data_IF_815750045909
#
_entry.id   IF_815750045909
#
_cell.length_a   1.000
_cell.length_b   1.000
_cell.length_c   1.000
_cell.angle_alpha   90.00
_cell.angle_beta   90.00
_cell.angle_gamma   90.00
#
_symmetry.space_group_name_H-M   'P 1'
#
loop_
_entity.id
_entity.type
_entity.pdbx_description
1 polymer ?
#
# COMPACT_ATOMS: atom_id res chain seq x y z
N UNK A 1 7.73 22.13 -17.23
CA UNK A 1 7.68 23.51 -17.72
C UNK A 1 6.52 24.39 -17.05
N UNK A 2 6.80 25.52 -16.87
CA UNK A 2 5.49 26.21 -15.70
C UNK A 2 5.62 27.54 -16.85
N UNK A 3 4.52 27.75 -16.92
CA UNK A 3 2.99 28.90 -17.87
C UNK A 3 2.18 29.22 -16.37
N UNK A 4 2.42 30.33 -16.50
CA UNK A 4 1.21 31.16 -15.77
C UNK A 4 1.02 30.62 -13.97
N UNK A 5 1.88 29.73 -13.60
CA UNK A 5 1.74 29.59 -12.14
C UNK A 5 1.30 27.47 -12.34
N UNK A 6 1.20 27.64 -13.62
CA UNK A 6 0.81 25.85 -14.18
C UNK A 6 2.24 24.89 -13.84
N UNK A 7 2.55 24.06 -13.40
CA UNK A 7 3.59 23.16 -14.17
C UNK A 7 2.38 22.10 -14.72
N UNK A 8 3.02 21.61 -16.21
CA UNK A 8 2.82 20.67 -16.24
C UNK A 8 3.80 19.29 -16.60
N UNK A 9 2.95 18.44 -16.14
CA UNK A 9 4.22 17.21 -15.98
C UNK A 9 4.54 16.50 -17.38
N UNK A 10 3.09 16.26 -18.37
CA UNK A 10 3.39 16.17 -19.97
C UNK A 10 3.93 17.19 -20.81
N UNK A 11 4.31 18.27 -21.29
CA UNK A 11 4.34 19.22 -21.66
C UNK A 11 4.38 19.01 -23.50
N UNK A 12 4.84 17.68 -23.80
CA UNK A 12 4.94 17.10 -24.79
C UNK A 12 3.58 16.97 -25.73
N UNK A 13 2.62 16.56 -24.59
CA UNK A 13 1.24 16.40 -25.33
C UNK A 13 0.46 17.84 -25.47
N UNK A 14 1.21 18.61 -24.97
CA UNK A 14 0.72 20.00 -25.57
C UNK A 14 0.83 20.17 -26.76
N UNK A 15 2.02 19.84 -27.39
CA UNK A 15 2.50 20.14 -29.12
C UNK A 15 1.26 19.18 -30.23
N UNK A 16 0.26 18.55 -29.74
CA UNK A 16 -0.72 17.74 -30.66
C UNK A 16 -1.82 18.52 -30.61
N UNK A 17 -1.94 19.96 -29.44
CA UNK A 17 -2.94 20.92 -29.73
C UNK A 17 -3.07 21.75 -31.36
N UNK A 18 -1.94 22.12 -31.54
CA UNK A 18 -2.26 23.00 -33.10
C UNK A 18 -2.79 21.69 -34.18
N UNK A 19 -2.46 20.15 -34.23
CA UNK A 19 -3.17 19.72 -35.40
C UNK A 19 -4.84 19.34 -35.33
N UNK A 20 -5.20 19.68 -33.91
CA UNK A 20 -7.00 19.52 -33.98
C UNK A 20 -7.27 20.47 -34.38
N UNK A 21 -7.30 21.79 -34.73
CA UNK A 21 -7.90 22.49 -35.79
C UNK A 21 -6.96 22.20 -36.96
N UNK A 22 -6.33 21.87 -37.39
CA UNK A 22 -5.94 20.94 -38.99
C UNK A 22 -7.02 19.99 -39.36
N UNK A 23 -7.08 18.88 -38.38
CA UNK A 23 -7.56 17.86 -38.56
C UNK A 23 -8.75 18.23 -38.94
N UNK A 24 -9.41 19.00 -37.78
CA UNK A 24 -11.02 19.32 -38.03
C UNK A 24 -11.28 20.11 -39.83
N UNK A 25 -10.58 21.09 -40.09
CA UNK A 25 -10.48 21.41 -41.28
C UNK A 25 -10.13 20.80 -42.35
N UNK A 26 -9.61 19.93 -42.51
CA UNK A 26 -9.15 18.95 -43.21
C UNK A 26 -10.39 17.84 -43.69
N UNK A 27 -11.16 16.99 -41.96
CA UNK A 27 -12.10 16.82 -41.92
C UNK A 27 -13.57 17.94 -42.72
N UNK A 28 -13.70 19.03 -42.79
CA UNK A 28 -14.67 19.79 -42.95
C UNK A 28 -14.96 19.91 -44.36
N UNK A 29 -13.82 20.39 -44.84
CA UNK A 29 -13.60 20.80 -46.32
C UNK A 29 -13.44 19.85 -46.78
N UNK A 30 -13.52 18.33 -47.00
CA UNK A 30 -13.74 17.19 -47.70
C UNK A 30 -15.17 16.89 -47.74
N UNK A 31 -16.09 17.63 -46.71
CA UNK A 31 -17.60 17.17 -46.64
C UNK A 31 -18.32 18.42 -47.10
N UNK A 32 -17.69 19.45 -47.64
CA UNK A 32 -18.38 20.51 -47.87
C UNK A 32 -18.81 20.25 -49.45
N UNK A 33 -18.75 19.33 -50.24
CA UNK A 33 -19.21 19.09 -51.66
C UNK A 33 -20.19 17.45 -51.72
N UNK A 34 -20.05 17.68 -50.49
CA UNK A 34 -21.46 15.99 -50.38
C UNK A 34 -22.62 16.30 -49.54
N UNK A 35 -23.67 16.91 -50.55
CA UNK A 35 -24.76 17.16 -49.75
C UNK A 35 -25.32 15.81 -49.22
N UNK A 36 -25.25 15.40 -47.92
CA UNK A 36 -25.29 14.40 -46.76
C UNK A 36 -26.34 13.89 -46.89
N UNK A 37 -26.12 12.54 -47.65
CA UNK A 37 -27.62 11.40 -47.42
C UNK A 37 -26.39 10.79 -46.62
N UNK A 38 -26.19 10.51 -44.85
CA UNK A 38 -25.71 9.59 -44.37
C UNK A 38 -26.33 8.08 -45.04
N UNK A 39 -25.58 7.63 -45.45
CA UNK A 39 -25.85 6.06 -46.01
C UNK A 39 -25.34 5.22 -44.26
N UNK A 40 -26.51 5.09 -43.67
CA UNK A 40 -26.88 4.41 -42.26
C UNK A 40 -26.66 2.87 -42.92
N UNK A 41 -25.81 1.97 -42.00
CA UNK A 41 -25.79 0.65 -41.96
C UNK A 41 -27.12 0.05 -42.35
N UNK A 42 -27.16 -0.63 -43.14
CA UNK A 42 -28.49 -1.39 -43.18
C UNK A 42 -29.72 -1.81 -42.16
N UNK A 43 -28.47 -2.08 -41.06
CA UNK A 43 -29.35 -2.54 -39.78
C UNK A 43 -29.68 -1.42 -39.15
N UNK A 44 -28.91 -0.21 -38.80
CA UNK A 44 -29.83 0.88 -38.21
C UNK A 44 -30.87 1.47 -39.18
N UNK A 45 -30.86 1.87 -40.59
CA UNK A 45 -31.83 2.00 -41.01
C UNK A 45 -33.33 1.20 -41.06
N UNK A 46 -33.62 0.27 -40.19
CA UNK A 46 -34.30 -0.89 -40.03
C UNK A 46 -35.08 -0.33 -38.21
N UNK A 47 -34.07 0.05 -37.71
CA UNK A 47 -34.45 0.94 -36.15
C UNK A 47 -35.18 2.00 -36.19
N UNK A 48 -34.51 3.02 -37.00
CA UNK A 48 -34.68 4.25 -37.35
C UNK A 48 -36.20 4.65 -38.05
N UNK A 49 -36.90 3.81 -38.47
CA UNK A 49 -38.21 4.31 -39.13
C UNK A 49 -37.95 5.35 -40.14
N UNK A 50 -39.14 4.94 -41.31
CA UNK A 50 -38.85 6.10 -42.71
C UNK A 50 -38.86 7.72 -42.24
N UNK A 51 -39.17 7.85 -40.95
CA UNK A 51 -38.82 9.78 -40.54
C UNK A 51 -37.37 10.28 -40.02
N UNK A 52 -35.98 9.00 -40.27
CA UNK A 52 -34.89 9.12 -40.16
C UNK A 52 -33.90 10.27 -40.91
N UNK A 53 -34.96 10.42 -42.03
CA UNK A 53 -33.82 11.87 -42.91
C UNK A 53 -34.19 13.04 -42.73
N UNK A 54 -34.35 13.50 -41.48
CA UNK A 54 -34.08 14.91 -41.56
C UNK A 54 -32.73 15.27 -42.12
N UNK A 55 -32.81 16.17 -43.03
CA UNK A 55 -31.92 17.19 -43.90
C UNK A 55 -31.46 18.02 -42.36
N UNK A 56 -30.76 17.73 -41.78
CA UNK A 56 -30.13 19.26 -41.14
C UNK A 56 -29.58 19.90 -41.69
N UNK A 57 -29.83 21.33 -41.71
CA UNK A 57 -28.93 22.73 -42.11
C UNK A 57 -27.74 22.93 -42.16
N UNK A 58 -27.11 22.52 -42.59
CA UNK A 58 -25.48 22.29 -42.53
C UNK A 58 -24.72 23.29 -41.87
N UNK A 59 -25.72 24.57 -41.03
CA UNK A 59 -24.82 24.98 -40.15
C UNK A 59 -24.94 24.06 -38.45
N UNK A 60 -25.53 23.29 -38.18
CA UNK A 60 -25.74 22.58 -37.27
C UNK A 60 -24.47 21.95 -37.19
N UNK A 61 -24.35 21.04 -38.01
CA UNK A 61 -23.22 20.30 -38.40
C UNK A 61 -22.18 21.46 -38.04
N UNK A 62 -21.51 22.46 -38.60
CA UNK A 62 -20.45 22.80 -38.11
C UNK A 62 -20.61 23.26 -36.81
N UNK A 63 -21.24 23.61 -35.93
CA UNK A 63 -21.49 23.59 -34.61
C UNK A 63 -21.44 22.39 -34.06
N UNK A 64 -21.64 21.26 -34.21
CA UNK A 64 -21.03 19.99 -33.56
C UNK A 64 -19.58 20.31 -33.67
N UNK A 65 -18.91 19.89 -34.93
CA UNK A 65 -17.54 20.32 -35.35
C UNK A 65 -16.81 21.32 -34.60
N UNK A 66 -17.22 21.95 -34.25
CA UNK A 66 -16.63 23.20 -33.34
C UNK A 66 -16.62 22.56 -31.73
N UNK A 67 -17.01 22.00 -30.87
CA UNK A 67 -17.59 21.67 -29.79
C UNK A 67 -17.00 20.30 -30.00
N UNK A 68 -16.59 19.79 -30.94
CA UNK A 68 -15.92 18.12 -30.91
C UNK A 68 -14.32 18.66 -31.25
N UNK A 69 -13.82 19.35 -31.73
CA UNK A 69 -12.48 20.27 -31.74
C UNK A 69 -12.45 20.74 -30.07
N UNK A 70 -13.10 21.48 -29.74
CA UNK A 70 -13.44 22.17 -28.02
C UNK A 70 -12.75 21.20 -27.02
N UNK A 71 -13.60 20.37 -27.28
CA UNK A 71 -13.45 19.01 -26.42
C UNK A 71 -12.11 18.00 -26.23
N UNK A 72 -11.78 18.15 -27.63
CA UNK A 72 -10.82 17.37 -27.96
C UNK A 72 -9.45 18.56 -27.75
N UNK A 73 -9.24 19.52 -27.57
CA UNK A 73 -8.15 20.58 -27.04
C UNK A 73 -8.35 20.48 -25.56
N UNK A 74 -9.49 20.58 -24.81
CA UNK A 74 -9.57 20.40 -23.35
C UNK A 74 -9.10 18.68 -23.13
N UNK A 75 -9.71 18.09 -23.61
CA UNK A 75 -9.08 16.45 -23.06
C UNK A 75 -7.33 16.48 -23.22
N UNK A 76 -7.04 16.61 -24.61
CA UNK A 76 -5.28 17.15 -24.40
C UNK A 76 -4.82 17.86 -23.13
N UNK A 77 -5.56 18.98 -22.97
CA UNK A 77 -4.87 19.83 -21.53
C UNK A 77 -5.18 19.10 -20.64
N UNK A 78 -5.79 18.29 -20.40
CA UNK A 78 -6.30 17.60 -19.45
C UNK A 78 -5.33 16.33 -19.35
N UNK A 79 -4.79 15.71 -20.66
CA UNK A 79 -3.97 14.86 -20.26
C UNK A 79 -2.38 15.17 -20.24
N UNK A 80 -2.36 16.31 -19.97
CA UNK A 80 -0.99 17.56 -20.00
C UNK A 80 -0.79 16.89 -18.52
N UNK A 81 -1.80 16.92 -17.73
CA UNK A 81 -1.77 16.87 -16.52
C UNK A 81 -0.95 18.50 -15.82
N UNK A 82 -2.08 19.00 -15.89
CA UNK A 82 -2.23 20.31 -14.70
C UNK A 82 -1.77 20.24 -13.40
N UNK A 83 -1.01 20.47 -12.77
CA UNK A 83 0.03 20.34 -11.40
C UNK A 83 -0.41 22.30 -11.08
N UNK A 84 -1.20 22.25 -10.24
CA UNK A 84 -1.57 23.57 -9.20
C UNK A 84 -1.73 23.50 -8.22
N UNK A 85 -1.34 24.60 -7.22
CA UNK A 85 -1.43 24.79 -5.76
C UNK A 85 -0.24 23.37 -5.12
N UNK A 86 -0.11 23.61 -3.68
CA UNK A 86 0.58 23.12 -3.12
C UNK A 86 -0.36 21.88 -2.00
N UNK A 87 -0.16 20.91 -2.59
CA UNK A 87 -0.65 19.40 -1.07
C UNK A 87 0.40 19.82 -0.65
N UNK A 88 0.30 19.77 0.98
CA UNK A 88 0.94 19.42 1.81
C UNK A 88 0.55 18.27 2.30
N UNK A 89 1.09 17.20 1.90
CA UNK A 89 1.12 15.26 2.07
C UNK A 89 2.28 15.93 3.07
N UNK A 90 1.59 15.88 4.38
CA UNK A 90 3.14 15.01 5.09
C UNK A 90 3.44 13.73 5.02
N UNK A 91 3.99 13.50 3.90
CA UNK A 91 5.32 12.49 3.96
C UNK A 91 5.65 11.88 4.98
N UNK A 92 5.10 11.20 6.15
CA UNK A 92 5.99 10.68 7.04
C UNK A 92 7.01 10.21 6.42
N UNK A 93 8.79 10.95 5.96
CA UNK A 93 9.85 10.04 5.81
C UNK A 93 9.66 9.19 7.08
N UNK A 94 9.95 7.75 7.08
CA UNK A 94 10.17 6.64 8.07
C UNK A 94 11.47 7.62 8.87
N UNK A 95 11.49 8.70 10.00
CA UNK A 95 12.24 8.89 10.45
C UNK A 95 13.13 7.66 11.43
N UNK A 96 12.73 7.33 12.01
CA UNK A 96 12.94 6.10 13.10
C UNK A 96 12.65 4.37 12.85
N UNK A 97 14.01 3.95 13.15
CA UNK A 97 14.11 2.20 13.03
C UNK A 97 14.22 2.01 14.13
N UNK A 98 13.32 0.89 14.61
CA UNK A 98 13.66 0.43 16.01
C UNK A 98 13.43 -1.14 16.38
N UNK A 99 14.57 -1.48 16.32
CA UNK A 99 15.00 -2.88 16.32
C UNK A 99 14.60 -3.29 17.64
N UNK A 100 13.97 -4.47 18.06
CA UNK A 100 13.78 -4.82 19.27
C UNK A 100 14.79 -6.37 19.35
N UNK A 101 15.38 -6.44 20.47
CA UNK A 101 16.35 -7.52 20.95
C UNK A 101 15.46 -8.18 22.17
N UNK A 102 14.82 -8.90 21.70
CA UNK A 102 14.34 -10.34 23.04
C UNK A 102 14.90 -11.25 23.22
N UNK A 103 15.29 -11.14 24.53
CA UNK A 103 15.91 -12.41 25.10
C UNK A 103 15.00 -13.63 25.41
N UNK A 104 15.66 -14.98 24.57
CA UNK A 104 14.49 -16.21 25.03
C UNK A 104 15.68 -16.77 25.89
N UNK A 105 16.68 -16.58 27.04
CA UNK A 105 17.28 -17.37 27.70
C UNK A 105 16.18 -17.80 28.74
N UNK A 106 16.78 -19.51 29.14
CA UNK A 106 16.27 -19.92 30.36
C UNK A 106 15.48 -19.19 31.61
N UNK A 107 17.08 -17.69 32.05
CA UNK A 107 16.76 -17.40 33.15
C UNK A 107 15.48 -16.20 32.92
N UNK A 108 15.41 -15.66 31.62
CA UNK A 108 13.88 -15.51 31.59
C UNK A 108 12.48 -15.99 31.59
N UNK A 109 12.12 -16.99 32.00
CA UNK A 109 11.32 -17.73 32.45
C UNK A 109 10.59 -17.85 34.42
N UNK A 110 12.36 -16.84 35.02
CA UNK A 110 11.72 -17.02 36.41
C UNK A 110 10.85 -16.09 36.43
N UNK A 111 10.28 -16.00 37.76
CA UNK A 111 9.02 -15.42 38.12
C UNK A 111 8.60 -14.29 39.21
N UNK A 112 9.82 -13.75 39.36
CA UNK A 112 10.31 -12.62 40.02
C UNK A 112 9.84 -11.13 39.87
N UNK A 113 9.17 -11.22 38.81
CA UNK A 113 8.74 -10.69 37.76
C UNK A 113 7.21 -11.06 37.56
N UNK A 114 6.07 -10.45 37.39
CA UNK A 114 4.84 -10.97 37.09
C UNK A 114 4.89 -10.65 35.47
N UNK A 115 3.79 -11.48 34.72
CA UNK A 115 3.44 -12.97 35.25
C UNK A 115 5.27 -14.08 35.39
N UNK A 116 6.14 -13.58 34.18
CA UNK A 116 7.60 -13.71 34.38
C UNK A 116 8.04 -12.89 33.57
N UNK A 117 9.80 -13.11 33.41
CA UNK A 117 10.17 -11.81 32.69
C UNK A 117 9.96 -12.29 31.07
N UNK A 118 10.39 -13.02 30.71
CA UNK A 118 9.75 -12.88 28.96
C UNK A 118 8.10 -12.71 28.96
N UNK A 119 7.30 -12.94 29.70
CA UNK A 119 5.81 -12.35 29.76
C UNK A 119 5.63 -11.19 29.63
N UNK A 120 6.44 -10.38 30.97
CA UNK A 120 6.91 -8.61 31.02
C UNK A 120 7.31 -8.51 29.93
N UNK A 121 8.50 -8.84 29.46
CA UNK A 121 8.79 -8.20 28.18
C UNK A 121 8.16 -8.62 26.79
N UNK A 122 7.39 -9.40 26.70
CA UNK A 122 6.46 -9.16 25.24
C UNK A 122 5.31 -8.31 25.71
N UNK A 123 4.75 -8.05 27.14
CA UNK A 123 3.52 -7.16 27.26
C UNK A 123 4.72 -5.53 27.23
N UNK A 124 5.46 -5.46 27.10
CA UNK A 124 6.37 -4.03 27.01
C UNK A 124 6.63 -4.22 25.45
N UNK A 125 6.21 -5.28 24.75
CA UNK A 125 6.78 -5.03 23.20
C UNK A 125 5.32 -4.52 22.62
N UNK A 126 4.02 -5.83 23.15
CA UNK A 126 3.21 -4.91 22.64
C UNK A 126 2.56 -3.60 22.79
N UNK A 127 2.31 -3.00 23.70
CA UNK A 127 2.43 -1.86 24.23
C UNK A 127 3.17 -0.34 23.37
N UNK A 128 4.38 -0.77 23.30
CA UNK A 128 4.86 0.18 22.30
C UNK A 128 4.53 0.10 21.03
N UNK A 129 4.09 -1.28 20.20
CA UNK A 129 3.64 -1.88 19.03
C UNK A 129 2.39 -0.77 18.95
N UNK A 130 1.83 -0.43 19.95
CA UNK A 130 -0.04 0.38 19.91
C UNK A 130 0.72 2.20 19.54
N UNK A 131 1.53 2.29 20.58
CA UNK A 131 2.11 3.72 20.11
C UNK A 131 2.56 4.39 19.40
N UNK A 132 2.88 3.01 18.78
CA UNK A 132 4.00 3.74 17.31
C UNK A 132 3.35 3.55 16.34
N UNK A 133 3.67 5.07 15.64
CA UNK A 133 2.79 5.24 14.49
C UNK A 133 3.98 5.89 13.73
N UNK A 134 4.17 4.55 12.14
CA UNK A 134 4.71 4.99 11.16
C UNK A 134 6.42 4.42 11.03
N UNK A 135 6.88 4.27 12.49
CA UNK A 135 8.12 3.77 12.77
C UNK A 135 8.47 2.33 11.96
N UNK A 136 9.49 2.14 11.07
CA UNK A 136 9.81 0.75 10.82
C UNK A 136 10.29 0.08 12.41
N UNK A 137 9.54 -0.93 12.46
CA UNK A 137 9.99 -1.98 13.98
C UNK A 137 10.05 -3.36 13.44
N UNK A 138 11.39 -3.94 13.79
CA UNK A 138 11.89 -5.36 13.86
C UNK A 138 11.91 -6.04 14.94
N UNK A 139 12.12 -7.04 15.01
CA UNK A 139 12.46 -8.34 16.22
C UNK A 139 13.94 -9.36 15.63
N UNK A 140 14.66 -8.96 16.40
CA UNK A 140 15.90 -9.87 16.66
C UNK A 140 15.52 -11.10 18.35
N UNK A 141 15.49 -12.17 18.03
CA UNK A 141 16.00 -12.83 19.23
C UNK A 141 16.55 -13.54 19.71
N UNK A 142 17.07 -13.72 20.63
CA UNK A 142 18.91 -14.29 21.05
C UNK A 142 18.63 -15.22 22.14
N UNK A 143 19.64 -15.60 22.64
CA UNK A 143 19.94 -16.43 23.61
C UNK A 143 21.39 -17.56 23.29
N UNK A 144 21.87 -18.71 23.80
CA UNK A 144 23.22 -19.10 22.86
C UNK A 144 23.50 -18.77 21.74
N UNK A 145 22.46 -18.11 21.01
CA UNK A 145 22.38 -17.86 19.43
C UNK A 145 21.53 -16.48 18.85
N UNK A 146 21.46 -16.58 18.22
CA UNK A 146 20.97 -14.47 17.75
C UNK A 146 20.38 -14.79 16.10
N UNK A 147 18.82 -14.41 16.02
CA UNK A 147 18.18 -14.05 15.03
C UNK A 147 17.62 -13.09 14.42
N UNK A 148 17.63 -12.84 13.33
CA UNK A 148 16.78 -11.44 13.01
C UNK A 148 15.25 -12.29 12.28
N UNK A 149 14.40 -12.04 13.44
CA UNK A 149 12.94 -12.71 13.17
C UNK A 149 11.81 -12.37 12.25
N UNK A 150 12.45 -10.85 12.51
CA UNK A 150 11.10 -10.12 11.83
C UNK A 150 12.39 -8.95 11.73
N UNK A 151 12.35 -8.56 9.76
CA UNK A 151 12.89 -7.61 9.44
C UNK A 151 12.17 -6.03 10.05
N UNK A 152 13.18 -5.36 9.48
CA UNK A 152 12.36 -3.57 10.11
C UNK A 152 11.24 -3.31 8.58
N UNK A 153 10.14 -3.42 9.20
CA UNK A 153 8.84 -3.36 8.31
C UNK A 153 7.78 -1.64 9.15
N UNK A 154 7.13 -1.37 8.49
CA UNK A 154 5.82 -0.61 8.86
C UNK A 154 4.66 -1.42 9.64
N UNK A 155 4.89 -2.85 8.82
CA UNK A 155 3.72 -3.81 9.03
C UNK A 155 3.40 -4.84 11.06
N UNK A 156 3.71 -3.95 11.59
CA UNK A 156 3.58 -4.53 12.92
C UNK A 156 2.71 -5.54 13.35
N UNK A 157 2.06 -6.52 12.66
CA UNK A 157 1.02 -7.36 12.54
C UNK A 157 1.37 -8.79 12.69
N UNK A 158 2.58 -9.02 11.59
CA UNK A 158 3.47 -9.66 11.71
C UNK A 158 4.38 -10.38 13.32
N UNK A 159 5.00 -8.91 13.74
CA UNK A 159 5.49 -9.04 15.27
C UNK A 159 4.12 -9.35 16.06
N UNK A 160 2.90 -9.02 16.23
CA UNK A 160 1.77 -9.01 17.02
C UNK A 160 1.43 -10.45 16.80
N UNK A 161 2.01 -11.25 15.73
CA UNK A 161 1.36 -12.86 15.46
C UNK A 161 2.61 -13.41 15.88
N UNK A 162 3.54 -13.56 16.22
CA UNK A 162 4.83 -13.98 16.24
C UNK A 162 5.38 -13.90 17.45
N UNK A 163 4.91 -12.57 18.35
CA UNK A 163 5.05 -12.57 19.38
C UNK A 163 5.11 -13.70 20.99
N UNK A 164 3.43 -13.91 20.49
CA UNK A 164 2.72 -14.79 21.66
C UNK A 164 3.79 -16.45 21.58
N UNK A 165 4.01 -16.53 20.53
CA UNK A 165 4.85 -18.06 20.61
C UNK A 165 6.20 -17.93 20.63
N UNK A 166 6.81 -16.64 20.94
CA UNK A 166 8.07 -17.34 21.39
C UNK A 166 8.41 -17.51 22.71
N UNK A 167 9.58 -18.73 23.27
CA UNK A 167 9.57 -19.00 24.45
C UNK A 167 11.02 -19.54 24.20
N UNK A 168 11.99 -20.06 25.25
CA UNK A 168 13.43 -20.34 24.78
C UNK A 168 13.32 -21.85 24.62
N UNK A 169 12.16 -23.02 23.71
CA UNK A 169 12.54 -23.64 23.42
C UNK A 169 12.37 -23.79 21.26
N UNK A 170 12.40 -22.31 21.68
CA UNK A 170 12.37 -21.48 20.21
C UNK A 170 13.98 -21.34 19.80
N UNK A 171 14.80 -21.36 20.52
CA UNK A 171 16.12 -21.15 19.96
C UNK A 171 16.96 -22.66 20.21
N UNK A 172 17.92 -23.15 19.45
CA UNK A 172 18.39 -24.13 19.16
C UNK A 172 19.40 -24.44 20.74
N UNK A 173 20.11 -23.25 21.23
CA UNK A 173 21.17 -23.18 21.92
C UNK A 173 20.90 -22.59 23.30
N UNK A 174 21.11 -23.14 24.21
CA UNK A 174 20.75 -22.10 25.75
C UNK A 174 21.79 -21.20 25.99
N UNK A 175 21.71 -20.19 26.90
CA UNK A 175 23.05 -19.12 27.15
C UNK A 175 22.30 -17.40 27.03
N UNK A 176 23.48 -17.13 26.84
CA UNK A 176 22.88 -15.76 26.54
C UNK A 176 24.15 -14.72 25.58
N UNK A 177 24.43 -14.63 24.20
CA UNK A 177 25.14 -14.47 23.58
C UNK A 177 24.73 -13.03 23.37
N UNK A 178 25.42 -11.89 24.00
CA UNK A 178 25.08 -10.46 23.10
C UNK A 178 25.86 -9.78 22.40
N UNK A 179 27.25 -10.94 22.00
CA UNK A 179 28.38 -10.68 20.64
C UNK A 179 27.44 -10.88 19.29
N UNK A 180 26.52 -12.03 19.31
CA UNK A 180 26.01 -12.56 17.85
C UNK A 180 24.21 -11.83 18.33
N UNK A 181 23.65 -11.30 19.06
CA UNK A 181 22.86 -10.44 19.20
C UNK A 181 22.79 -9.17 18.87
N UNK A 182 24.13 -8.31 18.55
CA UNK A 182 24.80 -6.84 18.01
C UNK A 182 24.85 -6.95 16.59
N UNK A 183 25.81 -8.74 16.47
CA UNK A 183 25.89 -8.78 14.90
C UNK A 183 24.57 -8.54 14.10
N UNK A 184 23.71 -9.22 14.59
CA UNK A 184 22.24 -9.38 13.77
C UNK A 184 21.63 -8.40 13.92
N UNK A 185 21.75 -7.31 15.12
CA UNK A 185 21.44 -5.79 15.10
C UNK A 185 21.96 -4.83 13.96
N UNK A 186 23.48 -5.36 13.90
CA UNK A 186 23.95 -4.58 12.52
C UNK A 186 23.95 -5.01 11.16
N UNK A 187 23.60 -6.25 11.01
CA UNK A 187 22.96 -6.27 9.93
C UNK A 187 21.71 -6.00 9.61
N UNK A 188 20.46 -5.78 10.15
CA UNK A 188 19.35 -5.74 10.47
C UNK A 188 19.17 -4.49 10.05
N UNK A 189 20.30 -3.56 10.26
CA UNK A 189 20.09 -1.66 9.96
C UNK A 189 20.90 -1.70 8.70
N UNK A 190 20.76 -2.08 8.06
CA UNK A 190 21.43 -1.86 6.57
C UNK A 190 22.25 -0.76 6.44
N UNK A 191 23.03 -0.76 4.91
CA UNK A 191 24.06 0.10 4.82
C UNK A 191 23.73 1.93 4.69
N UNK A 192 22.51 2.46 4.78
CA UNK A 192 22.50 3.76 4.55
C UNK A 192 20.60 4.35 4.50
N UNK A 193 20.45 4.72 5.98
CA UNK A 193 19.18 5.73 5.89
C UNK A 193 19.54 7.29 6.81
N UNK A 194 18.69 7.84 6.83
CA UNK A 194 19.13 9.05 7.27
C UNK A 194 17.91 9.08 8.27
N UNK A 195 17.46 7.78 8.68
CA UNK A 195 16.67 7.32 9.84
C UNK A 195 16.93 7.62 11.62
N UNK A 196 17.07 8.44 12.41
CA UNK A 196 17.37 7.62 13.97
C UNK A 196 17.08 5.98 13.84
N UNK A 197 18.40 5.71 14.74
CA UNK A 197 18.47 4.08 14.75
C UNK A 197 18.09 4.21 16.14
N UNK A 198 17.34 3.02 16.61
CA UNK A 198 17.55 2.43 17.87
C UNK A 198 17.20 0.87 18.05
N UNK A 199 18.48 0.41 18.87
CA UNK A 199 17.96 -1.06 19.54
C UNK A 199 17.74 -1.09 20.99
N UNK A 200 16.68 -1.44 21.13
CA UNK A 200 15.74 -1.84 22.46
C UNK A 200 15.87 -3.30 22.40
N UNK A 201 16.88 -3.78 23.99
CA UNK A 201 17.20 -4.59 24.55
C UNK A 201 16.47 -5.02 25.53
N UNK A 202 15.48 -6.24 25.80
CA UNK A 202 14.71 -6.62 27.11
C UNK A 202 15.43 -8.05 27.00
N UNK A 203 16.22 -8.37 27.93
CA UNK A 203 16.94 -8.47 29.36
C UNK A 203 17.21 -8.58 30.63
N UNK A 204 17.55 -9.52 31.27
CA UNK A 204 17.99 -9.73 32.61
C UNK A 204 19.67 -9.63 32.80
N UNK A 205 20.36 -8.91 31.56
CA UNK A 205 21.70 -8.87 31.87
C UNK A 205 22.78 -10.08 32.03
N UNK A 206 22.41 -11.15 31.95
CA UNK A 206 23.40 -12.14 32.26
C UNK A 206 24.01 -12.26 30.91
N UNK A 207 25.87 -12.25 31.60
CA UNK A 207 26.40 -11.91 30.11
C UNK A 207 27.63 -13.21 30.20
N UNK A 208 27.77 -14.38 29.30
CA UNK A 208 28.56 -15.12 29.97
C UNK A 208 30.16 -14.77 29.06
N UNK A 209 29.74 -13.43 27.66
CA UNK A 209 30.55 -13.72 27.36
C UNK A 209 31.55 -12.20 27.18
N UNK A 210 32.75 -11.52 27.20
CA UNK A 210 33.14 -10.15 27.27
C UNK A 210 33.66 -9.87 25.95
N UNK A 211 33.14 -10.57 24.81
CA UNK A 211 33.22 -10.44 23.37
C UNK A 211 32.57 -9.22 22.58
N UNK A 212 31.17 -8.96 23.41
CA UNK A 212 30.19 -7.96 22.81
C UNK A 212 30.91 -6.80 22.55
N UNK A 213 31.93 -5.77 23.34
CA UNK A 213 32.15 -4.97 23.10
C UNK A 213 32.93 -4.65 21.65
N UNK A 214 33.56 -5.76 20.83
CA UNK A 214 34.14 -5.50 19.38
C UNK A 214 32.97 -5.66 18.54
N UNK A 215 31.59 -6.14 18.95
CA UNK A 215 30.55 -6.06 18.10
C UNK A 215 29.93 -4.45 18.42
N UNK A 216 29.92 -4.17 19.25
CA UNK A 216 29.17 -2.55 19.72
C UNK A 216 29.89 -2.11 19.09
N UNK A 217 31.38 -1.50 18.32
CA UNK A 217 32.24 -0.55 18.29
C UNK A 217 31.49 -0.84 16.49
N UNK A 218 31.35 -1.74 15.75
CA UNK A 218 30.41 -2.00 14.92
C UNK A 218 28.84 -1.35 14.66
N UNK A 219 28.24 -1.37 15.31
CA UNK A 219 27.16 -0.88 16.00
C UNK A 219 26.77 0.48 16.06
N UNK A 220 27.91 0.95 16.95
CA UNK A 220 28.30 2.28 16.77
C UNK A 220 28.62 3.16 15.42
N UNK A 221 29.20 2.53 14.61
CA UNK A 221 29.46 3.19 13.27
C UNK A 221 28.40 3.79 12.77
N UNK A 222 27.13 2.95 13.23
CA UNK A 222 25.65 3.05 12.48
C UNK A 222 25.07 4.00 13.22
N UNK A 223 25.69 4.79 13.98
CA UNK A 223 25.07 5.84 14.51
C UNK A 223 23.28 4.68 15.31
N UNK A 224 23.50 3.71 15.77
CA UNK A 224 22.64 3.28 16.74
C UNK A 224 22.48 3.80 18.17
N UNK A 225 21.76 3.78 18.63
CA UNK A 225 21.22 3.96 20.22
C UNK A 225 20.61 3.00 20.65
N UNK A 226 21.28 2.69 22.60
CA UNK A 226 20.22 1.19 23.11
C UNK A 226 19.73 1.73 23.83
N UNK A 227 18.63 1.31 23.78
CA UNK A 227 17.94 1.21 25.17
C UNK A 227 17.59 -0.30 25.82
N UNK A 228 18.37 -0.17 27.00
CA UNK A 228 18.84 -1.66 27.48
C UNK A 228 17.75 -1.42 29.07
N UNK A 229 16.23 -2.26 28.82
CA UNK A 229 15.52 -2.26 29.66
C UNK A 229 15.88 -4.04 30.31
N UNK A 230 16.43 -3.87 31.93
CA UNK A 230 17.03 -4.85 32.34
C UNK A 230 15.20 -5.21 33.29
N UNK A 231 15.23 -6.78 33.01
CA UNK A 231 13.65 -7.64 33.65
C UNK A 231 14.12 -8.19 34.48
N UNK A 232 13.98 -8.63 35.30
CA UNK A 232 14.25 -9.31 36.89
C UNK A 232 14.43 -8.31 38.03
N UNK A 233 14.74 -9.10 39.36
CA UNK A 233 14.99 -8.81 40.83
C UNK A 233 16.51 -8.31 41.11
N UNK A 234 16.67 -7.94 42.04
CA UNK A 234 18.27 -8.00 42.44
C UNK A 234 18.25 -9.26 43.25
N UNK A 235 17.08 -9.36 44.14
CA UNK A 235 17.30 -10.63 44.87
C UNK A 235 17.21 -12.26 43.95
N UNK A 236 16.22 -11.95 42.59
CA UNK A 236 16.45 -13.21 41.70
C UNK A 236 15.22 -13.97 42.32
N UNK A 237 15.14 -15.13 41.55
CA UNK A 237 13.98 -16.42 41.73
C UNK A 237 14.93 -17.63 41.03
N UNK A 238 14.21 -18.70 41.53
CA UNK A 238 14.99 -19.78 40.98
C UNK A 238 14.15 -20.29 39.58
N UNK A 239 14.37 -20.90 38.96
CA UNK A 239 14.45 -21.20 37.57
C UNK A 239 13.18 -22.26 37.83
N UNK A 240 12.31 -22.35 37.00
CA UNK A 240 11.29 -23.05 37.13
C UNK A 240 11.48 -24.03 36.21
N UNK A 241 11.41 -25.72 36.05
CA UNK A 241 11.58 -26.88 35.46
C UNK A 241 9.99 -26.95 34.80
N UNK A 242 9.98 -27.39 33.62
CA UNK A 242 8.85 -27.66 32.90
C UNK A 242 7.74 -28.85 33.55
N UNK A 243 8.09 -29.23 34.50
CA UNK A 243 7.60 -30.38 35.38
C UNK A 243 7.54 -30.07 37.07
N UNK A 244 7.44 -28.74 37.05
CA UNK A 244 6.82 -28.25 38.63
C UNK A 244 7.85 -28.32 39.65
N UNK A 245 9.02 -28.38 39.03
CA UNK A 245 10.14 -28.69 39.58
C UNK A 245 11.12 -27.17 39.62
N UNK A 246 12.86 -27.10 40.59
CA UNK A 246 13.91 -26.17 39.78
C UNK A 246 14.65 -26.65 39.04
N UNK A 247 15.73 -26.08 38.15
CA UNK A 247 16.81 -26.50 37.38
C UNK A 247 17.67 -26.65 38.52
N UNK A 248 17.97 -27.75 37.98
CA UNK A 248 19.33 -28.00 38.71
C UNK A 248 20.84 -28.03 37.84
N UNK A 249 21.93 -27.02 38.47
CA UNK A 249 23.13 -27.23 37.97
C UNK A 249 23.98 -28.76 37.60
N UNK A 250 24.85 -28.80 37.20
CA UNK A 250 25.48 -29.81 37.15
C UNK A 250 25.95 -30.75 38.41
N UNK A 251 25.90 -29.82 39.31
CA UNK A 251 26.39 -29.98 41.05
C UNK A 251 24.95 -30.76 41.76
N UNK A 252 23.91 -30.36 41.22
CA UNK A 252 22.61 -30.57 41.75
C UNK A 252 21.78 -29.38 42.54
N UNK A 253 23.02 -28.50 42.40
CA UNK A 253 22.01 -27.12 43.50
C UNK A 253 21.41 -26.60 42.29
N UNK A 254 19.70 -25.68 43.29
CA UNK A 254 19.05 -25.17 42.08
C UNK A 254 19.60 -23.78 41.70
N UNK A 255 19.55 -23.69 40.53
CA UNK A 255 19.41 -22.38 39.42
C UNK A 255 19.00 -21.42 40.14
N UNK A 256 19.32 -19.73 40.87
CA UNK A 256 19.27 -19.01 41.29
C UNK A 256 19.48 -18.00 39.91
N UNK A 257 18.12 -17.15 39.52
CA UNK A 257 19.11 -15.99 38.08
C UNK A 257 18.75 -14.39 39.09
N UNK A 258 19.42 -13.49 38.37
CA UNK A 258 19.18 -12.42 38.82
C UNK A 258 19.48 -11.64 37.75
N UNK A 259 18.65 -10.45 38.47
CA UNK A 259 19.01 -8.77 37.36
C UNK A 259 20.29 -8.88 37.22
N UNK A 260 21.16 -8.75 36.68
CA UNK A 260 22.50 -7.80 36.10
C UNK A 260 22.80 -6.69 35.45
N UNK A 261 22.05 -6.06 36.12
CA UNK A 261 22.61 -4.80 35.09
C UNK A 261 23.06 -3.81 34.62
N UNK A 262 24.93 -4.67 34.61
CA UNK A 262 26.35 -3.96 34.66
C UNK A 262 26.44 -4.01 33.07
N UNK A 263 25.94 -5.12 32.36
CA UNK A 263 26.41 -5.18 31.17
C UNK A 263 25.38 -4.23 30.10
N UNK A 264 24.31 -4.38 30.64
CA UNK A 264 22.88 -3.53 30.03
C UNK A 264 23.57 -2.18 30.44
N UNK A 265 23.84 -1.85 31.35
CA UNK A 265 24.35 -0.14 31.32
C UNK A 265 25.25 0.37 30.48
N UNK A 266 26.15 -0.57 30.05
CA UNK A 266 27.70 -0.55 29.79
C UNK A 266 27.25 -0.43 28.22
N UNK A 267 26.27 -1.33 27.56
CA UNK A 267 25.97 -0.90 26.36
C UNK A 267 25.07 -0.09 25.95
N UNK A 268 24.24 0.60 27.13
CA UNK A 268 23.45 1.63 26.96
C UNK A 268 24.29 2.86 27.08
N UNK A 269 25.16 3.41 27.70
CA UNK A 269 25.93 4.24 27.86
C UNK A 269 27.14 3.97 26.89
N UNK A 270 27.50 3.33 26.17
CA UNK A 270 28.69 3.47 25.27
C UNK A 270 28.03 4.03 24.34
N UNK A 271 26.65 3.28 23.56
CA UNK A 271 26.35 4.26 23.06
C UNK A 271 24.77 5.60 22.79
N UNK A 272 25.46 5.98 23.87
CA UNK A 272 24.71 7.79 23.96
C UNK A 272 23.14 7.16 24.13
N UNK A 273 23.10 5.46 24.80
CA UNK A 273 21.03 5.48 24.97
C UNK A 273 20.93 5.36 26.82
N UNK A 274 20.05 5.06 26.92
CA UNK A 274 19.31 4.90 28.39
C UNK A 274 19.12 3.29 28.67
N UNK A 275 19.50 2.86 29.98
CA UNK A 275 19.23 1.70 30.42
C UNK A 275 18.29 2.57 31.74
N UNK A 276 17.06 1.52 31.71
CA UNK A 276 16.12 1.31 32.56
C UNK A 276 15.63 -0.28 33.64
N UNK A 277 15.22 -0.01 34.65
CA UNK A 277 15.12 -1.12 35.51
C UNK A 277 13.45 -1.39 34.84
N UNK A 278 12.70 -2.49 33.62
CA UNK A 278 11.41 -2.58 33.68
C UNK A 278 10.73 -3.46 34.13
N UNK A 279 11.32 -4.09 35.39
CA UNK A 279 10.23 -4.89 36.41
C UNK A 279 9.06 -4.46 36.98
N UNK A 280 8.96 -3.14 36.61
CA UNK A 280 7.57 -2.27 36.93
C UNK A 280 7.31 -1.84 35.66
N UNK A 281 6.57 -0.84 35.44
CA UNK A 281 5.79 -0.48 34.28
C UNK A 281 6.78 0.78 33.79
N UNK A 282 7.27 0.60 32.52
CA UNK A 282 7.89 1.99 31.94
C UNK A 282 7.31 1.92 30.50
N UNK A 283 7.01 3.32 30.91
CA UNK A 283 6.81 4.20 29.69
C UNK A 283 8.00 4.19 28.45
N UNK A 284 7.86 3.04 27.80
CA UNK A 284 8.59 3.37 26.22
C UNK A 284 8.68 4.36 25.37
N UNK A 285 7.40 4.92 24.87
CA UNK A 285 7.37 6.16 24.04
C UNK A 285 8.11 7.11 24.71
N UNK A 286 8.01 7.12 25.98
CA UNK A 286 8.62 8.24 26.97
C UNK A 286 10.48 8.45 27.18
N UNK A 287 10.31 7.26 26.85
CA UNK A 287 12.07 6.91 27.17
C UNK A 287 12.81 7.04 25.40
N UNK A 288 11.86 7.00 24.59
CA UNK A 288 12.14 6.75 23.18
C UNK A 288 11.88 8.35 22.87
N UNK A 289 11.32 9.15 23.63
CA UNK A 289 11.13 10.78 22.74
C UNK A 289 12.48 11.78 23.91
N UNK A 290 12.80 11.10 24.93
CA UNK A 290 13.86 11.74 25.90
C UNK A 290 15.18 11.69 25.18
N UNK A 291 15.59 9.96 24.54
CA UNK A 291 16.74 9.73 24.07
C UNK A 291 16.35 10.32 22.61
N UNK A 292 16.01 11.02 22.34
CA UNK A 292 15.92 11.38 21.01
C UNK A 292 16.04 13.20 21.30
N UNK A 293 15.94 13.41 22.47
CA UNK A 293 16.11 14.70 22.77
C UNK A 293 17.09 15.16 23.15
N UNK A 294 17.78 14.24 23.79
CA UNK A 294 18.93 14.13 24.55
C UNK A 294 19.84 13.92 23.70
N UNK A 295 19.68 13.11 22.56
CA UNK A 295 20.64 13.43 21.46
C UNK A 295 20.28 14.64 20.41
N UNK A 296 20.98 15.27 20.39
CA UNK A 296 20.69 16.56 19.68
C UNK A 296 19.39 16.74 18.75
N UNK A 297 18.69 17.38 18.77
CA UNK A 297 17.61 17.96 17.96
C UNK A 297 17.70 17.81 16.26
N UNK A 298 17.94 16.36 15.88
CA UNK A 298 17.70 16.35 14.43
C UNK A 298 16.66 17.09 14.31
N UNK A 299 16.71 18.20 13.65
CA UNK A 299 15.47 18.88 12.28
C UNK A 299 14.71 18.12 12.62
N UNK A 300 13.46 17.46 13.10
CA UNK A 300 12.39 16.80 12.35
C UNK A 300 12.55 17.63 11.18
N UNK A 301 13.27 17.01 10.15
CA UNK A 301 13.09 17.38 8.74
C UNK A 301 11.54 16.80 8.17
N UNK A 302 10.24 17.78 8.64
CA UNK A 302 9.06 17.44 8.25
C UNK A 302 9.84 18.32 6.64
N UNK A 303 10.37 17.07 5.80
CA UNK A 303 10.39 17.59 4.64
C UNK A 303 9.21 17.69 4.03
N UNK A 304 8.67 18.56 4.16
CA UNK A 304 7.43 19.22 3.15
C UNK A 304 7.54 18.91 1.59
N UNK A 305 8.02 17.65 1.50
CA UNK A 305 7.83 17.58 0.08
C UNK A 305 6.40 18.47 -0.64
N UNK A 306 6.67 19.30 -1.15
CA UNK A 306 5.28 19.93 -1.91
C UNK A 306 4.91 19.55 -2.90
N UNK A 307 4.51 18.26 -3.09
CA UNK A 307 3.88 17.49 -3.84
C UNK A 307 3.04 18.33 -4.63
N UNK A 308 2.96 18.72 -6.19
CA UNK A 308 2.24 19.75 -6.10
C UNK A 308 0.82 18.78 -7.16
N UNK A 309 -0.58 19.73 -6.49
CA UNK A 309 -1.92 18.92 -6.57
C UNK A 309 -2.00 18.60 -8.10
N UNK A 310 -2.13 17.50 -8.83
CA UNK A 310 -2.76 16.96 -9.63
C UNK A 310 -4.41 17.74 -9.91
N UNK A 311 -5.01 18.50 -11.09
CA UNK A 311 -5.80 18.89 -11.07
C UNK A 311 -6.54 18.64 -12.40
N UNK A 312 -6.17 17.70 -13.17
CA UNK A 312 -6.36 17.43 -14.21
C UNK A 312 -8.09 17.27 -14.40
N UNK A 313 -8.90 16.89 -13.20
CA UNK A 313 -10.24 16.45 -13.40
C UNK A 313 -11.13 17.83 -13.44
N UNK A 314 -10.62 19.17 -13.26
CA UNK A 314 -11.03 20.47 -13.71
C UNK A 314 -11.48 21.14 -14.94
N UNK A 315 -9.81 20.45 -15.87
CA UNK A 315 -10.20 20.62 -17.38
C UNK A 315 -10.81 19.14 -17.74
N UNK A 316 -10.76 17.92 -17.49
CA UNK A 316 -11.63 16.42 -18.32
C UNK A 316 -13.09 16.90 -17.84
N UNK A 317 -13.62 17.22 -16.90
CA UNK A 317 -14.79 17.48 -16.34
C UNK A 317 -15.66 18.41 -17.84
N UNK A 318 -15.00 19.44 -18.26
CA UNK A 318 -15.10 20.27 -19.25
C UNK A 318 -15.84 19.47 -20.67
N UNK A 319 -13.82 19.04 -20.97
CA UNK A 319 -13.72 18.15 -21.61
C UNK A 319 -14.77 17.30 -22.23
N UNK A 320 -15.35 16.54 -20.85
CA UNK A 320 -16.43 15.14 -21.45
C UNK A 320 -17.13 16.10 -22.26
N UNK A 321 -18.20 16.72 -21.25
CA UNK A 321 -19.55 17.77 -21.28
C UNK A 321 -19.33 18.13 -22.89
N UNK A 322 -18.13 19.12 -23.48
CA UNK A 322 -18.10 19.11 -24.74
C UNK A 322 -18.55 18.11 -25.64
N UNK A 323 -17.16 17.26 -25.49
CA UNK A 323 -17.44 15.29 -26.27
C UNK A 323 -19.06 15.43 -26.67
N UNK A 324 -19.47 14.83 -25.22
CA UNK A 324 -21.28 14.55 -25.00
C UNK A 324 -22.33 15.51 -25.81
N UNK A 325 -21.97 17.19 -25.81
CA UNK A 325 -22.72 17.60 -26.13
C UNK A 325 -22.77 17.63 -27.61
N UNK A 326 -21.22 18.09 -28.10
CA UNK A 326 -21.27 17.11 -29.62
C UNK A 326 -21.60 16.32 -30.24
N UNK A 327 -21.55 14.99 -29.38
CA UNK A 327 -22.36 13.72 -29.97
C UNK A 327 -24.15 14.24 -29.40
N UNK A 328 -24.21 14.74 -28.91
CA UNK A 328 -25.73 14.40 -28.81
C UNK A 328 -26.29 15.75 -30.05
N UNK A 329 -25.64 16.61 -30.54
CA UNK A 329 -25.80 17.43 -31.05
C UNK A 329 -25.82 16.82 -33.16
N UNK A 330 -24.41 15.42 -32.90
CA UNK A 330 -24.62 15.05 -34.11
C UNK A 330 -25.33 13.80 -34.57
N UNK A 331 -26.17 13.18 -33.51
CA UNK A 331 -26.86 12.51 -33.14
C UNK A 331 -28.69 12.38 -33.77
N UNK A 332 -29.14 12.37 -34.68
CA UNK A 332 -29.65 12.57 -35.64
C UNK A 332 -31.54 12.09 -34.99
N UNK A 333 -31.79 11.69 -33.50
CA UNK A 333 -32.64 10.70 -32.73
C UNK A 333 -32.58 11.32 -31.69
N UNK A 334 -34.09 11.77 -31.12
CA UNK A 334 -34.51 12.02 -29.33
C UNK A 334 -35.38 10.50 -29.64
N UNK A 335 -35.46 10.05 -28.70
CA UNK A 335 -36.01 9.09 -28.46
C UNK A 335 -37.46 9.55 -28.77
N UNK A 336 -38.34 9.83 -29.59
CA UNK A 336 -39.54 9.92 -29.23
C UNK A 336 -40.48 8.74 -28.69
N UNK A 337 -41.33 9.26 -27.49
CA UNK A 337 -42.30 8.15 -26.77
C UNK A 337 -42.72 7.74 -28.07
N UNK A 338 -43.04 6.32 -27.85
CA UNK A 338 -43.91 5.05 -28.84
C UNK A 338 -45.26 5.46 -27.94
N UNK A 339 -46.18 6.44 -28.31
CA UNK A 339 -47.44 6.52 -28.42
C UNK A 339 -48.07 4.90 -29.06
N UNK A 340 -48.15 3.52 -28.27
CA UNK A 340 -48.89 2.65 -28.35
C UNK A 340 -50.08 2.88 -28.84
N UNK A 341 -50.75 3.00 -29.74
CA UNK A 341 -52.04 3.44 -30.23
C UNK A 341 -52.69 2.46 -29.72
N UNK A 342 -53.69 2.18 -28.83
CA UNK A 342 -54.25 1.08 -28.39
C UNK A 342 -55.53 1.03 -29.78
N UNK A 343 -55.51 0.54 -30.43
CA UNK A 343 -56.95 0.75 -31.35
C UNK A 343 -58.12 0.21 -30.24
N UNK A 344 -59.06 0.67 -30.64
CA UNK A 344 -60.58 -0.01 -30.04
C UNK A 344 -60.77 -0.82 -29.83
N UNK A 345 -60.80 -1.71 -28.87
CA UNK A 345 -61.45 -3.05 -27.79
C UNK A 345 -62.84 -3.04 -28.84
N UNK A 346 -62.83 -3.99 -30.31
CA UNK A 346 -63.79 -4.77 -30.58
C UNK A 346 -64.19 -5.75 -29.81
N UNK A 347 -64.99 -5.53 -28.90
CA UNK A 347 -65.53 -7.26 -28.75
C UNK A 347 -66.02 -7.71 -29.67
N UNK A 348 -65.20 -8.59 -29.83
CA UNK A 348 -65.72 -9.83 -31.31
C UNK A 348 -64.14 -10.87 -31.07
N UNK A 349 -65.07 -12.08 -30.92
CA UNK A 349 -64.24 -13.20 -31.35
C UNK A 349 -62.67 -13.52 -31.83
N UNK A 350 -61.95 -14.35 -30.99
CA UNK A 350 -60.58 -14.86 -31.51
C UNK A 350 -60.22 -15.14 -32.82
N UNK A 351 -60.14 -14.57 -33.86
CA UNK A 351 -59.91 -14.87 -35.10
C UNK A 351 -58.61 -16.21 -35.01
N UNK A 352 -58.65 -17.17 -35.05
CA UNK A 352 -57.84 -18.06 -35.06
C UNK A 352 -56.84 -17.77 -36.45
N UNK A 353 -55.54 -17.85 -36.56
CA UNK A 353 -54.19 -17.44 -37.80
C UNK A 353 -54.13 -18.48 -38.45
N UNK A 354 -54.31 -17.69 -39.46
CA UNK A 354 -54.17 -18.51 -41.03
C UNK A 354 -53.17 -19.68 -40.67
N UNK A 355 -53.72 -20.85 -41.75
CA UNK A 355 -52.69 -22.41 -41.96
C UNK A 355 -51.76 -21.69 -42.99
N UNK A 356 -50.77 -21.83 -42.82
CA UNK A 356 -49.54 -21.77 -43.91
C UNK A 356 -49.96 -22.99 -44.12
N UNK A 357 -50.35 -22.90 -45.68
CA UNK A 357 -50.09 -23.91 -47.14
C UNK A 357 -48.67 -24.11 -47.06
N UNK A 358 -48.38 -25.62 -46.44
CA UNK A 358 -47.36 -25.95 -47.01
C UNK A 358 -46.85 -26.28 -48.69
N UNK A 359 -46.86 -25.82 -49.46
CA UNK A 359 -45.98 -25.80 -50.98
C UNK A 359 -45.24 -27.10 -50.84
N UNK A 360 -45.93 -28.08 -51.35
CA UNK A 360 -45.07 -29.61 -51.51
C UNK A 360 -44.27 -29.48 -53.00
N UNK A 361 -42.94 -28.99 -53.14
CA UNK A 361 -42.46 -29.38 -54.26
C UNK A 361 -42.29 -30.99 -54.17
N UNK A 362 -42.74 -31.47 -55.03
CA UNK A 362 -42.24 -32.43 -55.72
C UNK A 362 -41.32 -32.49 -56.73
N UNK A 363 -40.04 -33.56 -55.91
CA UNK A 363 -39.08 -33.59 -56.50
C UNK A 363 -38.92 -34.45 -57.61
N UNK A 364 -38.68 -34.72 -59.21
CA UNK A 364 -38.76 -35.89 -59.71
C UNK A 364 -37.30 -36.06 -59.76
N UNK A 365 -37.48 -37.81 -60.07
CA UNK A 365 -36.64 -38.80 -59.92
C UNK A 365 -36.13 -38.64 -61.29
N UNK A 366 -34.78 -38.93 -61.86
CA UNK A 366 -34.54 -39.48 -62.94
C UNK A 366 -32.93 -39.43 -62.46
N UNK A 367 -32.11 -41.10 -62.42
CA UNK A 367 -31.39 -41.56 -63.23
C UNK A 367 -29.58 -41.45 -63.65
N UNK A 368 -29.50 -42.34 -63.31
CA UNK A 368 -28.30 -43.00 -63.93
C UNK A 368 -26.90 -42.25 -63.44
N UNK A 369 -26.08 -43.39 -63.04
CA UNK A 369 -24.78 -44.17 -63.41
C UNK A 369 -23.69 -43.75 -63.79
N UNK A 370 -22.78 -43.83 -63.33
CA UNK A 370 -21.26 -44.79 -63.83
C UNK A 370 -20.44 -44.20 -63.43
N UNK A 371 -19.90 -45.01 -61.70
CA UNK A 371 -18.61 -46.53 -62.12
C UNK A 371 -17.14 -45.86 -62.61
N UNK A 372 -16.40 -46.26 -61.23
CA UNK A 372 -14.74 -46.46 -61.58
C UNK A 372 -13.69 -45.19 -61.57
N UNK A 373 -13.11 -45.39 -60.82
CA UNK A 373 -11.95 -45.71 -60.08
C UNK A 373 -11.63 -45.74 -58.71
#
# INVERSE_FOLDING_TARGET
MTFYGVRWEEPQVLLLIPLVPLASWLIFRGQAGQSGVLKLPKVMRRWAGARAVVDRPGATRRQGGFWLAAGVILALMALARPQYGQLEETVFDQSREVLLALDLSASMLADDVKPTRLERAKLLIGNLLDELKGERVGLAVFAGTSFLQVPLSSDYEVLRDILPGLDPSYLPQAGTDYTGMLRVATEAFGQSTAADRFLIILSDGEAHDPGWKTALEELKKKKVKIIALGIGTAAGSLLPDSQGGVIKDARGAAVLTKLEPATLEALAEETGGVYREASNWVDLQELLSETIEQGKSGEFSKTREARQAERFQWVLAPAVFLLALSLALEMPVLPTRRRIAMGPVTDGEPALPPVMKKTTKLVSKDKREQVAT
#
